data_IF_683395100660
#
_entry.id   IF_683395100660
#
_cell.length_a   1.000
_cell.length_b   1.000
_cell.length_c   1.000
_cell.angle_alpha   90.00
_cell.angle_beta   90.00
_cell.angle_gamma   90.00
#
_symmetry.space_group_name_H-M   'P 1'
#
loop_
_entity.id
_entity.type
_entity.pdbx_description
1 polymer ?
#
# COMPACT_ATOMS: atom_id res chain seq x y z
N UNK A 1 15.28 25.45 -2.25
CA UNK A 1 13.91 25.94 -2.81
C UNK A 1 13.07 24.89 -2.15
N UNK A 2 12.18 25.36 -1.56
CA UNK A 2 10.74 24.83 -0.96
C UNK A 2 9.79 24.83 -2.09
N UNK A 3 9.31 23.50 -2.07
CA UNK A 3 8.40 23.05 -2.42
C UNK A 3 7.26 23.40 -1.65
N UNK A 4 6.54 24.48 -1.99
CA UNK A 4 5.62 24.46 -1.19
C UNK A 4 3.85 24.05 -1.79
N UNK A 5 3.72 22.67 -1.06
CA UNK A 5 2.61 22.08 -1.21
C UNK A 5 1.18 22.33 -1.34
N UNK A 6 0.83 22.84 -2.15
CA UNK A 6 -0.39 23.82 -2.32
C UNK A 6 -1.45 23.12 -1.81
N UNK A 7 -2.06 23.31 -0.68
CA UNK A 7 -3.30 22.49 -0.30
C UNK A 7 -4.27 22.31 -0.81
N UNK A 8 -4.63 21.15 -0.55
CA UNK A 8 -5.58 19.99 -1.71
C UNK A 8 -6.67 21.19 -2.25
N UNK A 9 -7.20 21.88 -3.20
CA UNK A 9 -8.59 22.15 -3.35
C UNK A 9 -9.92 21.29 -2.39
N UNK A 10 -10.57 22.21 -2.46
CA UNK A 10 -11.95 21.86 -1.70
C UNK A 10 -12.39 20.44 -2.93
N UNK A 11 -12.14 20.87 -4.43
CA UNK A 11 -12.26 20.22 -5.57
C UNK A 11 -12.31 19.13 -5.56
N UNK A 12 -10.68 18.70 -4.88
CA UNK A 12 -9.69 17.85 -5.16
C UNK A 12 -9.94 17.15 -4.59
N UNK A 13 -10.25 17.19 -3.05
CA UNK A 13 -10.75 16.49 -1.86
C UNK A 13 -12.02 16.00 -1.99
N UNK A 14 -13.17 16.52 -2.59
CA UNK A 14 -14.38 15.81 -2.98
C UNK A 14 -14.21 14.54 -4.16
N UNK A 15 -13.41 15.38 -4.87
CA UNK A 15 -12.74 13.95 -6.14
C UNK A 15 -12.21 12.90 -5.39
N UNK A 16 -11.57 13.22 -4.67
CA UNK A 16 -10.56 12.10 -3.70
C UNK A 16 -11.74 11.23 -3.05
N UNK A 17 -12.64 11.87 -2.25
CA UNK A 17 -13.47 11.32 -1.56
C UNK A 17 -14.50 10.13 -2.54
N UNK A 18 -14.64 10.67 -3.52
CA UNK A 18 -15.83 10.11 -4.60
C UNK A 18 -15.34 9.07 -5.17
N UNK A 19 -13.70 8.91 -5.52
CA UNK A 19 -13.04 8.02 -6.26
C UNK A 19 -12.86 6.87 -4.45
N UNK A 20 -12.54 7.43 -3.64
CA UNK A 20 -12.47 6.42 -2.75
C UNK A 20 -14.09 5.60 -2.44
N UNK A 21 -15.06 6.26 -2.33
CA UNK A 21 -16.48 5.59 -2.31
C UNK A 21 -16.73 4.46 -3.63
N UNK A 22 -16.53 4.74 -4.66
CA UNK A 22 -17.02 4.08 -6.06
C UNK A 22 -15.53 3.00 -5.67
N UNK A 23 -14.79 2.99 -5.07
CA UNK A 23 -13.58 1.37 -5.09
C UNK A 23 -14.10 0.86 -3.71
N UNK A 24 -14.48 1.50 -2.78
CA UNK A 24 -15.51 0.64 -1.91
C UNK A 24 -16.72 -0.01 -2.18
N UNK A 25 -17.37 0.63 -3.54
CA UNK A 25 -18.84 -0.12 -3.83
C UNK A 25 -18.14 -0.92 -4.46
N UNK A 26 -17.11 -0.99 -5.88
CA UNK A 26 -16.87 -2.05 -6.76
C UNK A 26 -15.74 -3.45 -5.56
N UNK A 27 -14.95 -2.74 -4.62
CA UNK A 27 -14.71 -4.04 -3.36
C UNK A 27 -15.49 -4.82 -3.09
N UNK A 28 -17.05 -4.20 -2.69
CA UNK A 28 -17.69 -5.12 -1.36
C UNK A 28 -18.72 -5.64 -2.86
N UNK A 29 -18.81 -5.16 -3.96
CA UNK A 29 -19.35 -6.15 -5.19
C UNK A 29 -18.43 -7.50 -5.74
N UNK A 30 -16.83 -7.17 -5.63
CA UNK A 30 -16.17 -8.11 -5.93
C UNK A 30 -16.17 -9.32 -4.73
N UNK A 31 -16.27 -8.61 -3.17
CA UNK A 31 -16.14 -9.81 -2.35
C UNK A 31 -17.51 -10.52 -2.53
N UNK A 32 -18.86 -9.78 -2.32
CA UNK A 32 -20.35 -10.53 -2.56
C UNK A 32 -20.16 -11.32 -4.07
N UNK A 33 -19.50 -11.47 -4.90
CA UNK A 33 -19.84 -12.37 -6.17
C UNK A 33 -18.22 -13.01 -5.62
N UNK A 34 -17.09 -13.24 -5.18
CA UNK A 34 -16.46 -13.93 -5.16
C UNK A 34 -15.51 -13.88 -6.91
N UNK A 35 -15.57 -12.00 -7.50
CA UNK A 35 -14.78 -12.64 -8.45
C UNK A 35 -14.99 -10.99 -9.37
N UNK A 36 -13.80 -10.60 -9.61
CA UNK A 36 -13.51 -9.26 -10.37
C UNK A 36 -14.41 -9.09 -11.19
N UNK A 37 -14.97 -9.90 -12.46
CA UNK A 37 -15.79 -9.68 -13.26
C UNK A 37 -16.76 -9.04 -13.28
N UNK A 38 -17.38 -8.49 -12.53
CA UNK A 38 -18.35 -7.34 -12.37
C UNK A 38 -18.30 -5.95 -13.29
N UNK A 39 -19.33 -5.86 -13.84
CA UNK A 39 -19.29 -4.73 -14.81
C UNK A 39 -19.46 -3.09 -13.99
N UNK A 40 -18.86 -2.34 -15.19
CA UNK A 40 -18.95 -0.90 -14.61
C UNK A 40 -20.21 -0.52 -14.49
N UNK A 41 -21.44 -0.39 -14.97
CA UNK A 41 -22.55 -0.14 -15.14
C UNK A 41 -22.77 -0.88 -13.18
N UNK A 42 -22.52 -1.94 -12.70
CA UNK A 42 -23.03 -2.60 -11.80
C UNK A 42 -22.36 -1.90 -10.59
N UNK A 43 -21.24 -1.04 -10.75
CA UNK A 43 -20.60 -0.66 -9.96
C UNK A 43 -20.80 0.79 -9.82
N UNK A 44 -21.96 1.56 -11.12
CA UNK A 44 -22.30 2.21 -11.00
C UNK A 44 -23.68 2.80 -10.33
N UNK A 45 -24.39 1.50 -10.52
CA UNK A 45 -25.84 1.69 -9.74
C UNK A 45 -25.38 1.33 -8.43
N UNK A 46 -24.38 0.64 -8.00
CA UNK A 46 -24.24 0.17 -6.33
C UNK A 46 -23.55 2.07 -5.86
N UNK A 47 -23.02 2.30 -6.52
CA UNK A 47 -22.25 4.00 -6.18
C UNK A 47 -23.28 4.99 -6.03
N UNK A 48 -24.38 4.77 -6.65
CA UNK A 48 -25.23 5.72 -7.11
C UNK A 48 -25.04 6.58 -8.03
N UNK A 49 -24.21 6.65 -9.05
CA UNK A 49 -23.47 7.23 -10.29
C UNK A 49 -23.71 6.94 -11.65
N UNK A 50 -23.64 7.96 -12.28
CA UNK A 50 -24.04 7.65 -13.99
C UNK A 50 -21.81 6.91 -14.36
N UNK A 51 -22.21 6.03 -15.57
CA UNK A 51 -20.84 5.27 -15.92
C UNK A 51 -20.26 6.58 -16.46
N UNK A 52 -20.66 7.28 -17.23
CA UNK A 52 -19.73 8.93 -17.74
C UNK A 52 -18.89 9.47 -16.54
N UNK A 53 -19.43 9.50 -15.12
CA UNK A 53 -18.99 9.85 -14.06
C UNK A 53 -17.79 8.87 -13.15
N UNK A 54 -17.90 7.61 -13.54
CA UNK A 54 -16.78 6.36 -13.37
C UNK A 54 -15.79 6.80 -14.14
N UNK A 55 -16.08 6.44 -15.50
CA UNK A 55 -14.95 7.18 -16.65
C UNK A 55 -14.32 8.08 -16.66
N UNK A 56 -14.88 9.26 -16.10
CA UNK A 56 -14.17 10.22 -15.84
C UNK A 56 -13.15 10.25 -14.35
N UNK A 57 -13.34 9.41 -13.72
CA UNK A 57 -12.31 9.14 -12.78
C UNK A 57 -11.21 7.99 -13.03
N UNK A 58 -12.07 7.07 -13.52
CA UNK A 58 -11.02 5.66 -13.54
C UNK A 58 -11.49 5.29 -15.34
N UNK A 59 -10.41 5.57 -15.88
CA UNK A 59 -10.00 5.44 -17.63
C UNK A 59 -10.25 3.86 -17.69
N UNK A 60 -9.74 2.73 -17.37
CA UNK A 60 -10.09 1.82 -17.41
C UNK A 60 -10.80 0.97 -15.66
N UNK A 61 -11.61 0.21 -16.15
CA UNK A 61 -12.20 -0.70 -14.73
C UNK A 61 -11.36 -0.94 -13.31
N UNK A 62 -9.59 -1.45 -14.11
CA UNK A 62 -9.39 -2.17 -13.00
C UNK A 62 -8.79 -1.54 -11.97
N UNK A 63 -8.64 -0.11 -12.64
CA UNK A 63 -8.02 1.10 -12.13
C UNK A 63 -8.69 1.31 -9.95
N UNK A 64 -10.14 0.98 -10.08
CA UNK A 64 -10.99 1.06 -9.46
C UNK A 64 -10.18 0.75 -7.93
N UNK A 65 -9.39 0.06 -7.73
CA UNK A 65 -9.00 -0.34 -6.74
C UNK A 65 -7.58 0.69 -6.40
N UNK A 66 -7.56 1.08 -7.29
CA UNK A 66 -5.92 2.11 -6.50
C UNK A 66 -6.29 3.06 -5.40
N UNK A 67 -7.69 3.66 -5.38
CA UNK A 67 -7.90 4.41 -3.89
C UNK A 67 -7.74 3.80 -2.67
N UNK A 68 -8.27 2.83 -2.54
CA UNK A 68 -8.10 1.44 -1.48
C UNK A 68 -6.68 1.80 -1.50
N UNK A 69 -5.70 0.78 -2.06
CA UNK A 69 -4.63 0.72 -1.58
C UNK A 69 -3.96 1.97 -1.64
N UNK A 70 -3.96 3.45 -1.96
CA UNK A 70 -3.63 4.87 -1.56
C UNK A 70 -4.21 4.58 -0.39
N UNK A 71 -5.31 4.96 -0.03
CA UNK A 71 -5.42 5.11 1.48
C UNK A 71 -4.62 4.28 2.50
N UNK A 72 -4.22 2.83 2.04
CA UNK A 72 -3.52 1.89 3.00
C UNK A 72 -2.09 2.37 2.91
N UNK A 73 -1.57 2.78 1.60
CA UNK A 73 -0.10 3.81 1.43
C UNK A 73 -0.41 4.60 2.32
N UNK A 74 -1.13 5.67 2.76
CA UNK A 74 -1.15 6.71 3.62
C UNK A 74 -0.94 6.71 5.03
N UNK A 75 -1.50 5.73 5.45
CA UNK A 75 -1.73 4.73 6.77
C UNK A 75 0.01 4.41 7.01
N UNK A 76 0.25 3.59 5.93
CA UNK A 76 1.86 3.33 6.07
C UNK A 76 2.74 4.18 6.31
N UNK A 77 2.63 4.84 5.21
CA UNK A 77 3.50 6.09 5.19
C UNK A 77 3.56 7.48 6.71
N UNK A 78 2.47 7.40 7.52
CA UNK A 78 2.19 7.97 8.30
C UNK A 78 2.98 7.28 9.76
N UNK A 79 2.77 6.14 9.90
CA UNK A 79 3.50 5.19 10.67
C UNK A 79 5.03 5.68 10.62
N UNK A 80 5.82 5.71 9.47
CA UNK A 80 7.10 5.72 9.24
C UNK A 80 7.49 7.54 9.30
N UNK A 81 6.47 8.20 9.41
CA UNK A 81 6.69 9.44 9.46
C UNK A 81 6.73 9.84 10.59
N UNK A 82 6.05 9.16 11.84
CA UNK A 82 5.57 9.33 13.21
C UNK A 82 6.87 8.55 13.95
N UNK A 83 7.42 7.74 13.46
CA UNK A 83 8.76 6.84 14.02
C UNK A 83 9.68 7.51 15.08
N UNK A 84 9.94 8.06 15.79
CA UNK A 84 10.84 8.52 16.61
C UNK A 84 12.11 8.19 16.21
N UNK A 85 13.52 8.79 16.55
CA UNK A 85 14.30 8.13 15.87
C UNK A 85 15.46 7.66 16.68
N UNK A 86 14.80 6.88 17.86
CA UNK A 86 15.03 5.92 19.00
C UNK A 86 13.93 4.38 18.69
N UNK A 87 13.34 4.31 17.87
CA UNK A 87 12.54 2.83 17.55
C UNK A 87 13.29 2.25 16.85
N UNK A 88 12.99 0.85 17.07
CA UNK A 88 13.65 -0.17 16.22
C UNK A 88 12.98 -0.52 14.68
N UNK A 89 13.67 -0.70 13.71
CA UNK A 89 13.74 0.04 12.40
C UNK A 89 12.51 -0.74 11.66
N UNK A 90 13.11 -2.47 12.27
CA UNK A 90 12.61 -3.68 11.73
C UNK A 90 10.85 -3.64 12.02
N UNK A 91 10.80 -3.31 13.61
CA UNK A 91 9.40 -3.36 14.22
C UNK A 91 8.48 -2.02 13.60
N UNK A 92 8.66 -1.33 13.41
CA UNK A 92 8.55 0.12 12.86
C UNK A 92 7.82 -0.20 11.41
N UNK A 93 8.99 -0.80 10.40
CA UNK A 93 8.51 -1.59 9.06
C UNK A 93 7.67 -2.40 9.27
N UNK A 94 7.41 -3.22 10.62
CA UNK A 94 6.58 -4.63 10.29
C UNK A 94 5.22 -3.49 10.73
N UNK A 95 5.19 -3.11 11.75
CA UNK A 95 3.95 -2.36 11.92
C UNK A 95 3.19 -1.63 10.68
N UNK A 96 4.48 -0.74 10.18
CA UNK A 96 3.66 0.00 8.99
C UNK A 96 2.77 -0.95 7.95
N UNK A 97 3.73 -2.30 8.14
CA UNK A 97 2.94 -2.68 7.22
C UNK A 97 2.10 -4.32 7.18
N UNK A 98 1.63 -4.18 8.94
CA UNK A 98 0.99 -5.17 8.75
C UNK A 98 -0.47 -4.50 10.07
N UNK A 99 -0.55 -3.30 10.22
CA UNK A 99 -1.49 -2.46 10.81
C UNK A 99 -2.82 -2.30 10.45
N UNK A 100 -3.27 -2.31 8.99
CA UNK A 100 -4.73 -2.22 8.23
C UNK A 100 -4.97 -3.26 8.81
N UNK A 101 -4.53 -4.73 8.45
CA UNK A 101 -5.43 -5.96 9.00
C UNK A 101 -6.25 -6.09 10.48
N UNK A 102 -5.67 -5.88 11.25
CA UNK A 102 -6.13 -6.47 12.61
C UNK A 102 -7.02 -5.27 13.33
N UNK A 103 -7.18 -3.99 12.91
CA UNK A 103 -8.01 -2.61 13.33
C UNK A 103 -9.19 -2.70 12.99
N UNK A 104 -9.75 -3.73 12.50
CA UNK A 104 -11.03 -3.59 11.87
C UNK A 104 -11.82 -4.93 12.15
N UNK A 105 -11.16 -6.14 12.47
CA UNK A 105 -11.95 -7.20 12.83
C UNK A 105 -12.34 -8.12 11.79
N UNK A 106 -11.62 -7.45 10.23
CA UNK A 106 -11.57 -8.10 8.82
C UNK A 106 -10.32 -8.54 7.92
N UNK A 107 -9.58 -9.43 9.41
CA UNK A 107 -8.51 -10.27 8.66
C UNK A 107 -9.08 -10.81 7.26
N UNK A 108 -9.62 -11.84 7.58
CA UNK A 108 -10.56 -12.58 6.43
C UNK A 108 -11.26 -12.35 5.26
N UNK A 109 -11.70 -10.42 5.17
CA UNK A 109 -12.50 -9.98 4.52
C UNK A 109 -11.07 -8.94 3.44
N UNK A 110 -10.21 -8.92 4.12
CA UNK A 110 -9.23 -8.16 3.61
C UNK A 110 -7.88 -9.34 2.80
N UNK A 111 -7.96 -10.37 3.47
CA UNK A 111 -7.54 -11.69 2.86
C UNK A 111 -8.22 -12.30 1.30
N UNK A 112 -9.46 -11.94 1.13
CA UNK A 112 -10.53 -12.34 0.45
C UNK A 112 -10.35 -11.18 -0.53
N UNK A 113 -10.38 -9.90 0.05
CA UNK A 113 -10.19 -9.27 -1.21
C UNK A 113 -8.52 -9.22 -2.21
N UNK A 114 -7.81 -8.79 -1.22
CA UNK A 114 -6.22 -9.63 -1.54
C UNK A 114 -6.29 -10.71 -2.94
N UNK A 115 -6.98 -11.83 -1.95
CA UNK A 115 -6.94 -13.13 -3.07
C UNK A 115 -7.52 -12.38 -4.65
N UNK A 116 -8.65 -11.94 -4.69
CA UNK A 116 -9.18 -11.28 -5.87
C UNK A 116 -8.50 -10.68 -6.47
N UNK A 117 -7.66 -9.60 -5.96
CA UNK A 117 -6.55 -8.78 -6.48
C UNK A 117 -4.98 -9.36 -6.99
N UNK A 118 -4.89 -10.71 -6.37
CA UNK A 118 -3.81 -11.22 -6.75
C UNK A 118 -4.25 -12.10 -7.76
N UNK A 119 -5.27 -13.11 -7.87
CA UNK A 119 -5.26 -13.94 -8.87
C UNK A 119 -6.20 -13.15 -10.41
N UNK A 120 -6.16 -12.08 -9.84
CA UNK A 120 -6.57 -11.35 -11.15
C UNK A 120 -5.37 -10.84 -12.11
N UNK A 121 -5.12 -11.38 -13.17
CA UNK A 121 -3.43 -10.42 -13.88
C UNK A 121 -3.57 -8.88 -13.78
N UNK A 122 -4.73 -8.22 -14.27
CA UNK A 122 -4.72 -7.37 -14.25
C UNK A 122 -4.82 -6.48 -12.84
N UNK A 123 -5.70 -6.88 -12.14
CA UNK A 123 -6.10 -6.23 -10.67
C UNK A 123 -4.37 -6.43 -10.15
N UNK A 124 -3.18 -7.49 -10.31
CA UNK A 124 -2.33 -7.61 -9.94
C UNK A 124 -1.19 -6.89 -10.25
N UNK A 125 -0.86 -6.42 -11.27
CA UNK A 125 -0.41 -5.25 -12.15
C UNK A 125 -0.31 -3.93 -11.25
N UNK A 126 -1.94 -3.65 -11.11
CA UNK A 126 -2.06 -2.19 -10.56
C UNK A 126 -1.30 -2.36 -9.10
N UNK A 127 -1.96 -3.61 -8.35
CA UNK A 127 -0.92 -3.80 -6.80
C UNK A 127 0.79 -3.59 -7.15
N UNK A 128 1.17 -4.33 -8.03
CA UNK A 128 2.45 -4.50 -7.79
C UNK A 128 3.14 -2.48 -8.56
N UNK A 129 2.54 -1.91 -9.28
CA UNK A 129 3.05 -0.84 -9.24
C UNK A 129 2.43 0.09 -8.67
N UNK A 130 1.45 0.19 -7.63
CA UNK A 130 1.16 0.79 -6.50
C UNK A 130 2.14 0.32 -5.47
N UNK A 131 2.68 -0.57 -5.34
CA UNK A 131 3.58 -0.41 -4.22
C UNK A 131 5.14 0.20 -4.68
N UNK A 132 4.90 0.39 -6.10
CA UNK A 132 6.37 1.62 -6.75
C UNK A 132 6.31 2.79 -5.67
N UNK A 133 4.77 3.16 -5.75
CA UNK A 133 4.74 4.64 -4.46
C UNK A 133 5.42 4.92 -3.46
N UNK A 134 5.61 3.43 -2.63
CA UNK A 134 6.08 3.86 -1.37
C UNK A 134 7.59 3.77 -1.42
N UNK A 135 8.28 3.56 -2.54
CA UNK A 135 9.77 3.62 -2.49
C UNK A 135 10.08 4.72 -2.16
N UNK A 136 9.43 5.77 -2.44
CA UNK A 136 10.29 7.40 -2.02
C UNK A 136 10.00 7.74 0.18
N UNK A 137 8.94 7.44 0.49
CA UNK A 137 8.68 7.23 1.64
C UNK A 137 9.64 6.66 1.97
N UNK A 138 10.14 5.24 2.26
CA UNK A 138 10.66 4.19 2.93
C UNK A 138 11.94 4.70 2.49
N UNK A 139 12.09 5.12 1.54
CA UNK A 139 13.69 5.60 1.41
C UNK A 139 14.24 6.77 1.98
N UNK A 140 13.32 7.50 2.44
CA UNK A 140 13.77 8.71 3.25
C UNK A 140 13.43 8.08 4.82
N UNK A 141 12.49 7.13 4.96
CA UNK A 141 12.76 7.07 6.50
C UNK A 141 13.73 6.30 6.94
N UNK A 142 14.33 5.20 5.86
CA UNK A 142 15.68 4.55 5.79
C UNK A 142 16.75 5.59 6.12
N UNK A 143 17.17 6.51 5.13
CA UNK A 143 18.16 7.42 4.96
C UNK A 143 18.08 8.33 6.28
N UNK A 144 17.25 8.50 6.91
CA UNK A 144 17.53 9.31 8.37
C UNK A 144 17.93 8.02 9.44
N UNK A 145 18.74 6.51 8.92
CA UNK A 145 18.80 6.08 10.11
C UNK A 145 20.12 5.23 9.57
N UNK A 146 20.43 5.45 8.29
CA UNK A 146 21.20 4.68 7.66
C UNK A 146 22.30 5.25 6.44
N UNK A 147 23.30 5.18 6.93
CA UNK A 147 24.12 5.69 5.37
C UNK A 147 23.72 4.66 4.15
N UNK A 148 22.76 5.55 3.41
CA UNK A 148 22.29 4.64 2.25
C UNK A 148 22.95 5.22 0.69
N UNK A 149 24.50 5.90 1.15
CA UNK A 149 25.11 6.63 0.21
C UNK A 149 24.68 7.79 -0.77
N UNK A 150 25.43 8.31 -1.68
CA UNK A 150 24.88 9.71 -2.44
C UNK A 150 24.34 8.64 -3.58
N UNK A 151 24.30 7.60 -4.31
CA UNK A 151 24.04 7.16 -5.50
C UNK A 151 22.21 7.02 -5.41
N UNK A 152 21.67 7.50 -6.29
CA UNK A 152 20.35 8.01 -6.24
C UNK A 152 19.54 6.25 -6.45
N UNK A 153 20.30 5.42 -7.06
CA UNK A 153 19.88 3.67 -7.67
C UNK A 153 20.38 2.90 -6.48
N UNK A 154 21.42 3.31 -5.64
CA UNK A 154 21.64 2.55 -4.51
C UNK A 154 20.95 2.57 -3.46
N UNK A 155 20.83 3.99 -3.25
CA UNK A 155 19.60 4.53 -2.18
C UNK A 155 18.62 4.25 -1.98
N UNK A 156 17.86 3.85 -3.63
CA UNK A 156 16.64 3.03 -3.40
C UNK A 156 16.71 1.67 -3.10
N UNK A 157 17.10 1.14 -3.29
CA UNK A 157 17.65 -0.64 -3.18
C UNK A 157 16.97 -1.37 -2.23
N UNK A 158 17.08 -0.39 -0.96
CA UNK A 158 16.65 -1.33 0.16
C UNK A 158 15.25 -0.76 0.46
N UNK A 159 14.61 0.22 -0.14
CA UNK A 159 13.31 0.74 -0.08
C UNK A 159 12.32 -0.35 -0.90
N UNK A 160 13.42 -0.69 -2.03
CA UNK A 160 12.89 -2.03 -3.40
C UNK A 160 12.76 -3.14 -2.70
N UNK A 161 14.01 -3.37 -1.91
CA UNK A 161 13.44 -5.00 -1.33
C UNK A 161 12.48 -5.19 -0.12
N UNK A 162 12.57 -4.17 0.64
CA UNK A 162 10.93 -3.80 1.53
C UNK A 162 10.15 -3.78 0.78
N UNK A 163 9.86 -3.21 -0.16
CA UNK A 163 8.47 -4.03 -1.03
C UNK A 163 8.57 -5.53 -1.51
N UNK A 164 9.76 -5.56 -2.13
CA UNK A 164 9.52 -7.01 -2.52
C UNK A 164 9.00 -8.21 -1.24
N UNK A 165 10.26 -7.73 -0.32
CA UNK A 165 9.50 -8.41 1.16
C UNK A 165 7.91 -8.82 1.60
N UNK A 166 7.20 -7.18 1.50
CA UNK A 166 6.10 -7.20 1.65
C UNK A 166 5.10 -7.81 0.75
N UNK A 167 5.51 -7.93 -0.22
CA UNK A 167 4.70 -8.43 -1.59
C UNK A 167 4.39 -10.14 -1.54
N UNK A 168 6.02 -10.51 -1.20
CA UNK A 168 6.31 -12.21 -0.92
C UNK A 168 5.37 -12.44 0.51
N UNK A 169 5.38 -11.25 1.52
CA UNK A 169 4.49 -11.68 2.44
C UNK A 169 2.94 -11.71 2.45
N UNK A 170 2.59 -10.90 1.72
CA UNK A 170 0.89 -10.84 1.26
C UNK A 170 0.53 -11.88 0.17
N UNK A 171 1.33 -12.28 -0.61
CA UNK A 171 0.65 -13.80 -1.57
C UNK A 171 1.21 -15.18 -0.47
N UNK A 172 2.09 -14.85 0.66
CA UNK A 172 1.82 -16.09 1.37
C UNK A 172 0.74 -16.41 2.04
N UNK A 173 0.48 -14.86 2.91
CA UNK A 173 -0.96 -14.98 3.95
C UNK A 173 -2.16 -15.09 2.90
N UNK A 174 -2.10 -14.65 1.40
CA UNK A 174 -3.23 -15.01 0.81
C UNK A 174 -3.80 -16.43 0.69
N UNK A 175 -2.05 -16.87 0.47
CA UNK A 175 -2.21 -18.88 0.31
C UNK A 175 -2.84 -19.31 1.59
N UNK A 176 -2.05 -19.06 2.92
CA UNK A 176 -2.16 -19.57 4.30
C UNK A 176 -3.33 -19.44 5.11
N UNK A 177 -3.88 -18.27 4.82
CA UNK A 177 -4.69 -17.74 5.51
C UNK A 177 -3.97 -17.25 6.89
N UNK A 178 -2.95 -17.74 7.36
CA UNK A 178 -2.14 -17.03 8.36
C UNK A 178 -1.61 -15.81 9.04
N UNK A 179 -2.68 -14.97 9.35
CA UNK A 179 -1.44 -13.66 9.80
C UNK A 179 -0.59 -13.51 10.72
N UNK A 180 -0.70 -14.08 11.71
CA UNK A 180 0.51 -14.56 12.67
C UNK A 180 1.86 -14.76 11.60
N UNK A 181 1.36 -15.41 10.63
CA UNK A 181 2.47 -15.82 9.42
C UNK A 181 2.88 -14.81 8.59
N UNK A 182 2.36 -14.03 8.15
CA UNK A 182 2.61 -12.74 7.51
C UNK A 182 3.44 -11.49 8.46
N UNK A 183 3.17 -11.37 9.50
CA UNK A 183 4.10 -10.70 10.68
C UNK A 183 5.06 -11.37 10.56
N UNK A 184 5.67 -12.69 10.73
CA UNK A 184 6.32 -13.10 10.82
C UNK A 184 7.68 -13.64 9.75
N UNK A 185 6.62 -13.18 8.29
CA UNK A 185 7.29 -13.13 7.18
C UNK A 185 8.07 -11.85 6.81
N UNK A 186 6.76 -10.30 7.20
CA UNK A 186 7.37 -9.38 7.06
C UNK A 186 8.41 -8.93 8.03
N UNK A 187 8.68 -9.63 9.15
CA UNK A 187 9.98 -9.60 10.24
C UNK A 187 11.58 -10.00 9.86
N UNK A 188 11.14 -10.94 9.24
CA UNK A 188 12.19 -12.01 8.66
C UNK A 188 13.10 -11.25 7.47
N UNK A 189 11.93 -10.60 6.50
CA UNK A 189 12.52 -10.34 5.51
C UNK A 189 12.67 -9.04 5.80
N UNK A 190 12.13 -7.79 6.55
CA UNK A 190 12.62 -6.67 6.83
C UNK A 190 14.19 -6.61 7.75
N UNK A 191 14.05 -7.77 8.78
CA UNK A 191 15.76 -7.64 9.24
C UNK A 191 16.54 -8.65 7.95
N UNK A 192 16.48 -9.00 7.26
CA UNK A 192 17.13 -9.50 6.34
C UNK A 192 18.03 -8.30 5.50
N UNK A 193 16.77 -7.24 5.00
CA UNK A 193 17.28 -5.75 4.40
C UNK A 193 18.15 -5.01 5.60
N UNK A 194 17.24 -5.00 6.87
CA UNK A 194 17.87 -4.09 7.93
C UNK A 194 19.54 -4.41 8.07
N UNK A 195 20.20 -5.52 8.23
CA UNK A 195 21.28 -6.13 8.73
C UNK A 195 21.86 -5.67 7.57
N UNK A 196 21.62 -5.63 6.67
CA UNK A 196 22.93 -5.54 5.64
C UNK A 196 22.95 -4.16 4.96
N UNK A 197 22.46 -3.37 6.07
CA UNK A 197 22.87 -1.71 6.27
C UNK A 197 23.65 -1.04 6.87
N UNK A 198 24.79 -0.37 6.42
CA UNK A 198 25.57 0.29 7.37
C UNK A 198 24.84 1.07 8.09
N UNK A 199 24.97 1.22 9.55
CA UNK A 199 24.87 1.92 10.44
C UNK A 199 25.46 3.62 10.26
N UNK A 200 24.65 4.72 10.21
CA UNK A 200 25.29 6.14 10.64
C UNK A 200 25.67 6.46 11.81
N UNK A 201 27.24 6.28 11.48
CA UNK A 201 28.62 6.88 12.77
C UNK A 201 27.74 7.85 13.48
N UNK A 202 27.24 8.18 14.14
CA UNK A 202 27.51 9.71 14.75
C UNK A 202 28.19 10.01 15.01
N UNK A 203 29.41 11.05 14.06
CA UNK A 203 30.42 11.99 14.77
C UNK A 203 29.92 12.40 15.82
N UNK A 204 30.66 12.36 16.37
CA UNK A 204 30.13 13.44 17.86
C UNK A 204 30.70 15.07 18.22
#
# INVERSE_FOLDING_TARGET
MQVAHKPTSLTERRAEDLRFEIAVAARDLFLAEGSTSVTVERICTAAGIAPRTFHRHFPVKEDVVLPLFRRFGTLSVEVLADAGPGGDVVDILVEAFSTEVPKRGTVEFDRTFMALVVNDPQYRLRWLDWGQDLIGPIAEFLGARFDLGNNPHTRELPAQLVIQVCRHAYLRWVADGDFAGLRSALRVGMQMVVEALPVVSRQG
#
